data_IF_944216600933
#
_entry.id   IF_944216600933
#
_cell.length_a   1.000
_cell.length_b   1.000
_cell.length_c   1.000
_cell.angle_alpha   90.00
_cell.angle_beta   90.00
_cell.angle_gamma   90.00
#
_symmetry.space_group_name_H-M   'P 1'
#
loop_
_entity.id
_entity.type
_entity.pdbx_description
1 polymer ?
#
# COMPACT_ATOMS: atom_id res chain seq x y z
N UNK A 1 6.89 65.12 -26.75
CA UNK A 1 7.93 64.62 -26.49
C UNK A 1 9.31 64.68 -27.08
N UNK A 2 10.07 65.73 -26.62
CA UNK A 2 11.04 66.43 -27.04
C UNK A 2 11.06 67.40 -26.47
N UNK A 3 12.10 66.91 -25.44
CA UNK A 3 13.11 67.93 -24.86
C UNK A 3 13.92 67.26 -23.52
N UNK A 4 14.40 66.23 -23.66
CA UNK A 4 15.62 66.01 -23.13
C UNK A 4 17.17 66.29 -23.72
N UNK A 5 17.87 66.95 -22.62
CA UNK A 5 18.94 67.56 -23.01
C UNK A 5 19.55 66.34 -23.42
N UNK A 6 20.62 66.53 -24.43
CA UNK A 6 21.79 66.13 -25.07
C UNK A 6 22.56 65.38 -24.09
N UNK A 7 22.30 65.82 -22.95
CA UNK A 7 23.39 65.61 -21.37
C UNK A 7 22.85 64.16 -20.81
N UNK A 8 20.91 63.74 -20.77
CA UNK A 8 20.14 62.47 -20.51
C UNK A 8 21.31 61.44 -21.60
N UNK A 9 20.99 61.97 -22.94
CA UNK A 9 21.14 60.42 -23.79
C UNK A 9 22.30 60.24 -23.57
N UNK A 10 23.73 61.07 -23.33
CA UNK A 10 24.52 60.69 -23.13
C UNK A 10 25.12 60.22 -22.15
N UNK A 11 24.36 60.47 -20.68
CA UNK A 11 24.64 59.29 -19.35
C UNK A 11 23.82 57.95 -19.56
N UNK A 12 22.79 57.81 -20.26
CA UNK A 12 22.03 56.64 -20.97
C UNK A 12 23.18 55.91 -21.63
N UNK A 13 23.84 56.76 -22.67
CA UNK A 13 24.66 55.52 -23.40
C UNK A 13 25.92 55.09 -22.41
N UNK A 14 26.65 56.36 -21.93
CA UNK A 14 27.31 55.58 -21.11
C UNK A 14 27.44 54.71 -20.00
N UNK A 15 25.99 54.53 -19.21
CA UNK A 15 25.78 53.43 -18.58
C UNK A 15 25.53 52.19 -19.20
N UNK A 16 24.87 52.02 -20.45
CA UNK A 16 24.67 51.23 -21.30
C UNK A 16 26.36 50.91 -21.56
N UNK A 17 27.06 51.70 -21.93
CA UNK A 17 28.35 50.79 -22.48
C UNK A 17 29.14 50.58 -21.15
N UNK A 18 29.26 50.79 -19.56
CA UNK A 18 29.16 50.72 -18.65
C UNK A 18 29.01 49.20 -17.99
N UNK A 19 27.55 49.14 -18.47
CA UNK A 19 27.13 47.89 -18.10
C UNK A 19 27.26 46.55 -19.22
N UNK A 20 27.79 47.14 -20.41
CA UNK A 20 28.20 45.95 -21.60
C UNK A 20 29.60 45.89 -21.51
N UNK A 21 30.39 46.27 -20.84
CA UNK A 21 31.92 46.36 -20.19
C UNK A 21 31.79 45.80 -18.97
N UNK A 22 30.72 45.58 -18.02
CA UNK A 22 30.79 45.02 -16.77
C UNK A 22 30.24 43.98 -16.84
N UNK A 23 29.58 43.58 -17.84
CA UNK A 23 28.95 42.08 -18.08
C UNK A 23 29.98 41.51 -19.05
N UNK A 24 31.25 42.04 -19.92
CA UNK A 24 31.70 41.65 -20.60
C UNK A 24 33.04 41.12 -19.83
N UNK A 25 33.47 41.97 -18.98
CA UNK A 25 34.71 42.22 -17.90
C UNK A 25 34.60 41.79 -16.34
N UNK A 26 33.25 42.02 -15.81
CA UNK A 26 33.28 41.71 -14.30
C UNK A 26 32.07 40.84 -14.22
N UNK A 27 31.58 39.92 -14.76
CA UNK A 27 30.75 38.72 -14.40
C UNK A 27 31.00 37.60 -14.35
N UNK A 28 32.60 37.61 -15.38
CA UNK A 28 33.46 36.51 -15.42
C UNK A 28 33.68 35.78 -14.36
N UNK A 29 33.55 36.27 -13.38
CA UNK A 29 33.56 36.10 -11.43
C UNK A 29 32.91 34.63 -11.40
N UNK A 30 33.27 33.63 -11.88
CA UNK A 30 32.92 32.44 -11.16
C UNK A 30 32.92 32.41 -9.92
N UNK A 31 31.41 32.12 -9.97
CA UNK A 31 30.96 31.76 -8.53
C UNK A 31 31.39 30.37 -8.27
N UNK A 32 31.83 29.65 -7.02
CA UNK A 32 32.67 28.39 -6.74
C UNK A 32 31.72 27.64 -6.77
N UNK A 33 30.60 27.54 -7.82
CA UNK A 33 30.05 26.82 -8.40
C UNK A 33 30.95 25.04 -7.97
N UNK A 34 30.25 24.65 -6.52
CA UNK A 34 30.47 23.41 -6.75
C UNK A 34 30.54 22.76 -8.10
N UNK A 35 31.83 22.53 -8.82
CA UNK A 35 31.87 21.35 -10.54
C UNK A 35 31.99 20.33 -10.25
N UNK A 36 30.63 19.83 -9.45
CA UNK A 36 30.19 18.33 -10.03
C UNK A 36 30.20 18.04 -10.86
N UNK A 37 31.14 17.93 -12.15
CA UNK A 37 31.40 17.42 -13.51
C UNK A 37 31.07 16.12 -13.11
N UNK A 38 29.55 16.03 -13.04
CA UNK A 38 29.42 14.89 -13.75
C UNK A 38 30.03 14.09 -15.00
N UNK A 39 30.54 13.19 -14.80
CA UNK A 39 31.04 12.66 -16.13
C UNK A 39 29.86 12.75 -17.43
N UNK A 40 29.96 12.70 -18.44
CA UNK A 40 28.56 12.33 -19.60
C UNK A 40 28.37 11.30 -19.27
N UNK A 41 28.85 10.14 -19.25
CA UNK A 41 28.59 8.63 -19.50
C UNK A 41 27.46 8.55 -17.90
N UNK A 42 28.13 8.70 -16.91
CA UNK A 42 27.05 8.86 -15.99
C UNK A 42 25.56 9.53 -16.13
N UNK A 43 25.05 10.59 -17.08
CA UNK A 43 24.25 11.23 -17.25
C UNK A 43 23.06 10.62 -18.56
N UNK A 44 24.42 9.71 -19.24
CA UNK A 44 23.53 8.58 -20.21
C UNK A 44 22.99 7.65 -19.28
N UNK A 45 23.57 7.27 -18.36
CA UNK A 45 23.19 5.87 -17.56
C UNK A 45 22.39 6.31 -16.78
N UNK A 46 22.00 7.51 -16.48
CA UNK A 46 20.66 7.98 -15.81
C UNK A 46 19.28 8.20 -16.80
N UNK A 47 19.98 8.98 -17.65
CA UNK A 47 18.93 8.47 -18.47
C UNK A 47 18.36 7.37 -19.15
N UNK A 48 19.35 5.77 -19.16
CA UNK A 48 18.68 4.99 -19.70
C UNK A 48 17.75 4.31 -18.14
N UNK A 49 17.72 4.64 -17.02
CA UNK A 49 17.23 4.66 -16.34
C UNK A 49 15.68 4.79 -16.02
N UNK A 50 15.66 6.18 -16.54
CA UNK A 50 14.77 6.86 -16.87
C UNK A 50 13.58 7.07 -18.01
N UNK A 51 14.79 5.96 -18.86
CA UNK A 51 13.78 5.32 -20.04
C UNK A 51 13.89 3.97 -20.09
N UNK A 52 13.47 3.67 -18.38
CA UNK A 52 13.28 1.72 -18.22
C UNK A 52 14.24 0.86 -19.01
N UNK A 53 15.72 0.93 -19.41
CA UNK A 53 16.91 0.14 -20.18
C UNK A 53 17.71 -0.22 -19.07
N UNK A 54 17.28 -1.18 -18.03
CA UNK A 54 18.18 -1.09 -17.25
C UNK A 54 19.14 -1.97 -17.28
N UNK A 55 19.59 -2.83 -18.36
CA UNK A 55 20.73 -3.46 -18.74
C UNK A 55 21.62 -2.78 -19.51
N UNK A 56 21.16 -1.46 -20.22
CA UNK A 56 21.80 -0.49 -20.95
C UNK A 56 22.98 0.59 -20.05
N UNK A 57 21.89 0.69 -18.81
CA UNK A 57 22.54 1.90 -17.52
C UNK A 57 23.62 1.10 -16.69
N UNK A 58 23.39 -0.60 -17.05
CA UNK A 58 24.13 -0.86 -15.56
C UNK A 58 25.68 -1.33 -16.16
N UNK A 59 25.43 -1.84 -17.60
CA UNK A 59 26.64 -1.69 -18.50
C UNK A 59 27.53 -0.44 -18.77
N UNK A 60 26.96 0.59 -19.21
CA UNK A 60 27.21 2.10 -19.17
C UNK A 60 27.96 2.64 -17.79
N UNK A 61 27.37 1.82 -16.07
CA UNK A 61 28.30 2.74 -14.91
C UNK A 61 29.29 1.27 -14.40
N UNK A 62 29.42 0.37 -15.34
CA UNK A 62 30.28 -0.73 -14.80
C UNK A 62 31.32 -0.45 -15.80
N UNK A 63 30.93 0.47 -17.31
CA UNK A 63 32.62 0.57 -17.95
C UNK A 63 32.92 2.04 -17.31
N UNK A 64 32.29 3.02 -16.73
CA UNK A 64 32.82 4.15 -15.73
C UNK A 64 33.54 3.71 -14.75
N UNK A 65 33.53 2.08 -13.90
CA UNK A 65 34.60 1.72 -12.88
C UNK A 65 35.77 1.36 -13.19
N UNK A 66 35.67 1.09 -14.86
CA UNK A 66 36.86 0.41 -15.97
C UNK A 66 37.95 1.87 -15.85
N UNK A 67 37.04 2.95 -16.26
CA UNK A 67 37.61 3.69 -16.78
C UNK A 67 37.91 5.17 -15.76
N UNK A 68 38.37 4.71 -14.56
CA UNK A 68 38.85 5.52 -13.34
C UNK A 68 37.65 6.87 -13.23
N UNK A 69 37.01 6.95 -13.83
CA UNK A 69 35.77 7.60 -13.78
C UNK A 69 34.82 7.46 -11.84
N UNK A 70 35.68 6.74 -11.14
CA UNK A 70 35.05 6.40 -10.56
C UNK A 70 34.20 7.24 -9.20
N UNK A 71 33.68 7.73 -9.11
CA UNK A 71 33.14 8.34 -8.57
C UNK A 71 31.51 8.09 -7.24
N UNK A 72 31.88 8.20 -6.08
CA UNK A 72 30.68 7.96 -5.12
C UNK A 72 29.44 7.55 -5.76
N UNK A 73 29.07 8.71 -6.56
CA UNK A 73 27.45 8.42 -6.94
C UNK A 73 27.40 7.44 -8.10
N UNK A 74 28.43 7.02 -8.83
CA UNK A 74 28.79 5.85 -9.64
C UNK A 74 28.69 4.79 -8.97
N UNK A 75 28.81 4.36 -7.30
CA UNK A 75 28.89 3.60 -6.73
C UNK A 75 27.00 3.16 -6.11
N UNK A 76 26.40 4.24 -5.95
CA UNK A 76 25.48 4.40 -5.32
C UNK A 76 24.50 3.86 -6.22
N UNK A 77 24.60 4.40 -7.95
CA UNK A 77 23.73 4.19 -8.84
C UNK A 77 23.71 2.79 -9.33
N UNK A 78 24.96 2.25 -9.49
CA UNK A 78 25.43 0.69 -9.63
C UNK A 78 24.65 -0.69 -8.18
N UNK A 79 25.03 0.02 -7.18
CA UNK A 79 24.22 -0.38 -6.16
C UNK A 79 22.51 -0.59 -6.38
N UNK A 80 22.00 0.49 -6.13
CA UNK A 80 21.18 0.49 -6.41
C UNK A 80 20.07 -0.24 -7.39
N UNK A 81 20.68 -0.33 -8.95
CA UNK A 81 20.53 -0.85 -9.77
C UNK A 81 20.50 -2.78 -9.81
N UNK A 82 21.81 -3.14 -9.03
CA UNK A 82 21.78 -4.60 -8.44
C UNK A 82 20.71 -4.75 -7.82
N UNK A 83 20.39 -4.19 -6.54
CA UNK A 83 18.77 -4.12 -5.82
C UNK A 83 17.89 -4.56 -6.77
N UNK A 84 17.64 -3.64 -7.89
CA UNK A 84 16.15 -3.57 -8.72
C UNK A 84 16.84 -4.83 -9.14
N UNK A 85 17.19 -5.37 -9.70
CA UNK A 85 17.93 -6.74 -10.32
C UNK A 85 17.40 -7.73 -9.72
N UNK A 86 17.78 -7.59 -8.50
CA UNK A 86 17.25 -8.67 -7.36
C UNK A 86 19.17 -9.40 -7.29
N UNK A 87 20.07 -8.47 -8.20
CA UNK A 87 21.28 -8.78 -6.99
C UNK A 87 22.36 -8.61 -6.10
N UNK A 88 21.12 -8.83 -5.32
CA UNK A 88 20.98 -8.29 -3.96
C UNK A 88 22.56 -8.15 -3.36
N UNK A 89 23.45 -9.44 -3.34
CA UNK A 89 24.78 -9.24 -2.55
C UNK A 89 25.56 -8.48 -2.93
N UNK A 90 25.49 -8.29 -4.55
CA UNK A 90 26.11 -7.27 -5.54
C UNK A 90 26.05 -5.81 -4.62
N UNK A 91 24.54 -5.77 -4.64
CA UNK A 91 24.63 -4.41 -3.83
C UNK A 91 25.36 -3.69 -2.73
N UNK A 92 25.03 -5.09 -1.60
CA UNK A 92 25.56 -5.09 -0.69
C UNK A 92 26.99 -4.88 -0.71
N UNK A 93 28.20 -5.57 -1.10
CA UNK A 93 29.24 -5.46 -1.34
C UNK A 93 29.61 -4.05 -1.21
N UNK A 94 28.67 -3.68 -2.57
CA UNK A 94 29.02 -2.22 -3.07
C UNK A 94 29.47 -1.22 -1.77
N UNK A 95 27.63 -1.17 -1.53
CA UNK A 95 27.66 -0.53 -0.42
C UNK A 95 28.61 -0.60 0.45
N UNK A 96 29.23 -1.70 1.06
CA UNK A 96 29.98 -2.42 2.36
C UNK A 96 31.51 -1.88 1.80
N UNK A 97 31.98 -1.79 0.84
CA UNK A 97 33.02 -1.22 -0.12
C UNK A 97 33.16 0.03 0.25
N UNK A 98 32.03 0.79 -0.11
CA UNK A 98 32.17 2.63 0.00
C UNK A 98 32.11 2.83 1.45
N UNK A 99 31.31 1.76 2.54
CA UNK A 99 31.73 2.30 3.77
C UNK A 99 32.98 2.24 4.17
N UNK A 100 33.67 1.18 3.90
CA UNK A 100 34.88 0.87 4.63
C UNK A 100 36.41 1.78 4.06
N UNK A 101 35.76 2.87 3.17
CA UNK A 101 36.38 3.99 2.72
C UNK A 101 36.85 4.89 3.81
N UNK A 102 38.05 5.18 4.60
CA UNK A 102 38.69 6.10 5.27
C UNK A 102 38.17 7.48 5.07
N UNK A 103 38.31 7.81 4.12
CA UNK A 103 38.14 9.21 3.53
C UNK A 103 36.49 9.50 3.06
N UNK A 104 35.67 8.80 3.17
CA UNK A 104 34.33 9.21 3.39
C UNK A 104 33.78 10.12 3.79
N UNK A 105 33.34 11.04 3.11
CA UNK A 105 32.50 11.90 3.53
C UNK A 105 31.65 11.35 4.50
N UNK A 106 31.19 12.54 5.72
CA UNK A 106 29.68 11.81 7.03
C UNK A 106 28.37 11.83 6.23
N UNK A 107 28.62 12.89 5.28
CA UNK A 107 27.09 12.68 4.16
C UNK A 107 26.86 12.04 3.36
N UNK A 108 27.82 11.43 2.81
CA UNK A 108 28.17 9.63 1.65
C UNK A 108 27.72 8.58 2.82
N UNK A 109 28.27 8.74 4.22
CA UNK A 109 28.66 7.44 4.47
C UNK A 109 27.20 7.33 5.43
N UNK A 110 26.46 8.29 5.54
CA UNK A 110 24.69 8.37 6.47
C UNK A 110 24.09 7.78 5.18
N UNK A 111 24.06 8.41 4.01
CA UNK A 111 23.93 7.64 2.72
C UNK A 111 24.24 6.30 2.61
N UNK A 112 25.23 6.15 2.44
CA UNK A 112 25.67 4.47 2.25
C UNK A 112 25.37 3.41 3.41
N UNK A 113 25.23 4.27 4.61
CA UNK A 113 24.13 3.05 5.74
C UNK A 113 22.70 3.19 5.13
N UNK A 114 22.13 4.20 4.64
CA UNK A 114 21.06 4.29 4.50
C UNK A 114 20.83 3.01 3.18
N UNK A 115 21.73 3.48 2.14
CA UNK A 115 21.50 2.44 0.93
C UNK A 115 21.70 0.67 1.43
N UNK A 116 22.74 0.65 2.47
CA UNK A 116 23.06 -0.85 2.51
C UNK A 116 22.07 -1.24 3.78
N UNK A 117 21.01 -0.79 4.38
CA UNK A 117 19.96 -1.29 5.16
C UNK A 117 18.67 -1.13 4.36
N UNK A 118 18.66 -0.80 3.34
CA UNK A 118 17.97 -1.19 2.08
C UNK A 118 17.98 -2.40 1.71
N UNK A 119 19.51 -2.45 1.23
CA UNK A 119 19.92 -3.79 0.54
C UNK A 119 19.78 -5.00 1.50
N UNK A 120 19.81 -4.95 2.89
CA UNK A 120 19.37 -6.02 4.03
C UNK A 120 17.97 -6.31 3.37
N UNK A 121 16.97 -5.18 3.46
CA UNK A 121 15.70 -5.18 3.87
C UNK A 121 15.49 -6.07 2.54
N UNK A 122 16.03 -6.07 1.54
CA UNK A 122 15.59 -6.50 0.01
C UNK A 122 15.87 -8.09 -0.03
N UNK A 123 17.34 -7.89 0.61
CA UNK A 123 17.84 -9.71 0.95
C UNK A 123 17.04 -10.79 2.02
N UNK A 124 16.19 -9.66 2.99
CA UNK A 124 15.66 -10.62 3.58
C UNK A 124 16.21 -10.92 5.38
N UNK A 125 17.23 -9.87 5.20
CA UNK A 125 17.86 -10.01 6.55
C UNK A 125 17.52 -8.97 7.45
N UNK A 126 16.38 -8.96 7.70
CA UNK A 126 15.55 -7.98 8.69
C UNK A 126 16.58 -7.30 10.07
N UNK A 127 16.78 -8.23 10.80
CA UNK A 127 17.79 -8.08 11.91
C UNK A 127 18.84 -6.51 11.64
N UNK A 128 19.72 -7.16 10.71
CA UNK A 128 20.39 -6.35 10.09
C UNK A 128 19.86 -4.70 9.86
N UNK A 129 18.98 -5.07 8.95
CA UNK A 129 18.15 -3.81 8.08
C UNK A 129 17.77 -2.85 9.56
N UNK A 130 16.79 -3.41 10.32
CA UNK A 130 16.72 -2.67 11.26
C UNK A 130 17.41 -1.99 12.14
N UNK A 131 18.70 -2.74 12.32
CA UNK A 131 19.94 -1.85 13.89
C UNK A 131 20.16 -0.85 12.08
N UNK A 132 20.80 -1.07 11.04
CA UNK A 132 20.98 0.21 10.18
C UNK A 132 19.93 1.41 9.99
N UNK A 133 18.92 0.76 9.98
CA UNK A 133 17.74 2.14 10.03
C UNK A 133 17.45 2.84 11.09
N UNK A 134 17.42 2.06 12.60
CA UNK A 134 17.28 2.68 13.79
C UNK A 134 18.88 3.73 13.82
N UNK A 135 19.82 3.68 13.65
CA UNK A 135 20.94 3.91 13.28
C UNK A 135 20.83 5.23 12.75
N UNK A 136 20.58 5.42 11.06
CA UNK A 136 19.81 6.40 10.35
C UNK A 136 19.21 7.42 10.92
N UNK A 137 18.25 6.55 11.44
CA UNK A 137 16.80 7.51 11.84
C UNK A 137 17.16 8.50 12.84
N UNK A 138 18.60 8.50 13.56
CA UNK A 138 19.06 9.72 14.29
C UNK A 138 19.40 11.08 13.20
N UNK A 139 20.05 10.75 12.00
CA UNK A 139 19.82 11.62 10.85
C UNK A 139 18.67 12.42 10.67
N UNK A 140 18.93 13.87 10.64
CA UNK A 140 17.63 14.59 10.85
C UNK A 140 17.26 14.75 9.09
N UNK A 141 17.76 14.70 8.06
CA UNK A 141 17.43 14.91 6.98
C UNK A 141 17.28 13.07 6.40
N UNK A 142 17.54 12.33 7.10
CA UNK A 142 17.30 10.92 6.49
C UNK A 142 15.94 10.22 7.28
N UNK A 143 15.92 10.82 8.36
CA UNK A 143 14.60 10.10 9.75
C UNK A 143 13.33 10.04 9.24
N UNK A 144 12.94 10.79 8.46
CA UNK A 144 11.68 10.16 7.50
C UNK A 144 11.70 9.07 6.92
N UNK A 145 12.62 9.24 5.90
CA UNK A 145 12.63 7.71 5.23
C UNK A 145 13.36 6.36 5.57
N UNK A 146 14.35 6.72 7.03
CA UNK A 146 14.71 5.67 8.01
C UNK A 146 13.78 4.88 8.43
N UNK A 147 12.90 5.70 9.24
CA UNK A 147 11.77 5.68 10.18
C UNK A 147 10.58 5.08 9.37
N UNK A 148 10.38 5.51 8.33
CA UNK A 148 9.20 4.47 7.36
C UNK A 148 9.71 2.61 7.40
N UNK A 149 10.88 3.18 6.19
CA UNK A 149 11.68 1.08 6.04
C UNK A 149 11.32 0.87 7.32
N UNK A 150 12.09 1.51 8.17
CA UNK A 150 11.97 0.60 10.10
C UNK A 150 10.35 0.05 10.46
N UNK A 151 9.62 0.83 10.00
CA UNK A 151 8.17 0.51 10.14
C UNK A 151 7.66 -0.57 8.86
N UNK A 152 8.35 -0.76 7.88
CA UNK A 152 7.78 -1.67 6.84
C UNK A 152 9.00 -3.20 7.65
N UNK A 153 9.81 -2.98 8.04
CA UNK A 153 10.75 -4.05 9.17
C UNK A 153 10.05 -4.31 9.70
N UNK A 154 9.63 -4.14 10.70
CA UNK A 154 8.52 -4.50 11.73
C UNK A 154 6.78 -5.14 11.08
N UNK A 155 6.63 -4.46 10.20
CA UNK A 155 5.52 -5.23 9.51
C UNK A 155 6.00 -6.31 8.88
N UNK A 156 6.80 -6.50 8.48
CA UNK A 156 7.54 -8.04 7.96
C UNK A 156 7.85 -8.61 9.12
N UNK A 157 8.44 -8.76 10.56
CA UNK A 157 8.43 -9.28 11.49
C UNK A 157 7.52 -9.80 12.20
N UNK A 158 6.30 -8.92 12.04
CA UNK A 158 4.66 -8.84 13.06
C UNK A 158 5.14 -8.60 13.86
N UNK A 159 5.68 -7.63 14.37
CA UNK A 159 6.08 -7.07 15.82
C UNK A 159 5.36 -5.61 15.66
N UNK A 160 3.86 -5.23 15.76
CA UNK A 160 2.95 -4.77 15.42
C UNK A 160 3.65 -3.38 16.49
N UNK A 161 3.80 -4.14 18.09
CA UNK A 161 3.94 -2.84 19.21
C UNK A 161 5.17 -2.18 18.43
N UNK A 162 6.16 -1.98 17.77
CA UNK A 162 7.20 -1.04 17.57
C UNK A 162 6.92 -0.54 16.05
N UNK A 163 6.33 -1.48 15.34
CA UNK A 163 5.47 -0.87 13.98
C UNK A 163 4.66 0.50 14.38
N UNK A 164 3.74 0.08 15.34
CA UNK A 164 2.94 1.50 15.99
C UNK A 164 3.38 2.83 16.68
N UNK A 165 5.09 2.13 17.50
CA UNK A 165 5.46 3.32 17.85
C UNK A 165 6.43 3.48 16.96
N UNK A 166 6.89 2.90 15.73
CA UNK A 166 7.70 3.77 14.81
C UNK A 166 6.55 4.99 14.10
N UNK A 167 5.68 4.48 13.66
CA UNK A 167 4.11 5.19 13.23
C UNK A 167 3.98 6.68 14.12
N UNK A 168 4.02 6.40 15.44
CA UNK A 168 3.64 7.71 16.24
C UNK A 168 4.76 8.30 16.59
N UNK A 169 6.42 8.15 15.81
CA UNK A 169 6.98 8.95 15.76
C UNK A 169 6.72 9.82 14.66
N UNK A 170 6.27 8.97 13.36
CA UNK A 170 6.09 10.07 11.85
C UNK A 170 5.59 10.82 12.28
N UNK A 171 3.80 10.24 12.88
CA UNK A 171 3.07 11.46 13.27
C UNK A 171 3.84 12.73 13.92
N UNK A 172 4.49 12.45 14.79
CA UNK A 172 4.76 13.61 15.46
C UNK A 172 5.56 14.58 14.53
N UNK A 173 6.13 14.09 13.66
CA UNK A 173 6.80 15.11 12.57
C UNK A 173 6.16 15.17 10.58
N UNK A 174 5.04 14.85 11.41
CA UNK A 174 3.98 15.01 9.92
C UNK A 174 3.94 13.78 8.96
N UNK A 175 4.44 13.03 9.10
CA UNK A 175 5.14 12.00 7.79
C UNK A 175 4.60 10.57 7.94
N UNK A 176 3.71 10.31 9.14
CA UNK A 176 2.92 9.50 9.43
C UNK A 176 1.88 8.63 7.95
N UNK A 177 1.58 7.67 7.61
CA UNK A 177 0.87 7.17 6.88
C UNK A 177 -0.44 7.54 7.16
N UNK A 178 -1.60 6.86 6.06
CA UNK A 178 -2.89 7.22 6.51
C UNK A 178 -3.05 6.71 7.93
N UNK A 179 -4.35 7.25 8.73
CA UNK A 179 -4.90 6.83 10.38
C UNK A 179 -5.17 5.52 9.90
N UNK A 180 -5.97 4.58 9.07
CA UNK A 180 -6.37 3.20 9.05
C UNK A 180 -4.83 2.42 8.91
N UNK A 181 -3.59 2.74 8.84
CA UNK A 181 -2.76 2.03 9.07
C UNK A 181 -2.65 1.65 10.96
N UNK A 182 -2.21 2.91 11.19
CA UNK A 182 -2.53 2.45 12.78
C UNK A 182 -3.42 1.87 13.68
N UNK A 183 -4.70 1.90 12.96
CA UNK A 183 -5.83 1.18 13.29
C UNK A 183 -6.01 -0.25 13.33
N UNK A 184 -4.85 -0.81 11.73
CA UNK A 184 -4.66 -1.83 11.43
C UNK A 184 -3.49 -2.47 12.22
N UNK A 185 -2.27 -1.98 12.82
CA UNK A 185 -1.29 -2.08 13.91
C UNK A 185 -2.35 -2.85 15.29
N UNK A 186 -3.74 -1.95 15.53
CA UNK A 186 -3.78 -1.72 16.85
C UNK A 186 -4.86 -3.00 16.71
N UNK A 187 -5.62 -3.25 15.42
CA UNK A 187 -6.31 -4.44 15.28
C UNK A 187 -5.20 -6.20 15.53
N UNK A 188 -3.93 -5.91 15.07
CA UNK A 188 -3.34 -7.09 15.11
C UNK A 188 -3.04 -7.07 16.84
N UNK A 189 -2.33 -6.23 17.30
CA UNK A 189 -2.40 -6.51 18.83
C UNK A 189 -3.51 -6.93 19.63
N UNK A 190 -4.76 -6.42 18.82
CA UNK A 190 -5.80 -7.09 19.86
C UNK A 190 -6.29 -8.57 19.12
N UNK A 191 -6.01 -8.61 18.11
CA UNK A 191 -5.67 -10.33 17.63
C UNK A 191 -5.15 -11.32 18.46
N UNK A 192 -3.96 -10.75 18.51
CA UNK A 192 -2.46 -11.32 19.66
C UNK A 192 -3.43 -11.06 21.10
N UNK A 193 -4.02 -10.47 21.71
CA UNK A 193 -4.33 -10.33 22.99
C UNK A 193 -5.80 -11.43 23.02
N UNK A 194 -6.75 -11.27 22.13
CA UNK A 194 -7.57 -12.68 22.01
C UNK A 194 -7.01 -13.79 22.19
N UNK A 195 -6.06 -14.47 21.47
CA UNK A 195 -5.74 -15.40 21.16
C UNK A 195 -4.89 -15.89 22.46
N UNK A 196 -4.08 -15.08 23.57
CA UNK A 196 -4.02 -14.93 25.05
C UNK A 196 -4.85 -14.59 25.83
N UNK A 197 -6.21 -14.90 25.34
CA UNK A 197 -7.34 -14.64 26.60
C UNK A 197 -7.51 -13.53 27.38
N UNK A 198 -6.83 -12.16 26.65
CA UNK A 198 -7.18 -11.10 27.45
C UNK A 198 -7.78 -10.26 26.52
N UNK A 199 -8.96 -10.18 26.75
CA UNK A 199 -9.96 -9.70 26.50
C UNK A 199 -10.36 -8.29 26.49
N UNK A 200 -10.03 -8.08 27.81
CA UNK A 200 -9.48 -6.49 28.53
C UNK A 200 -8.91 -5.63 27.63
N UNK A 201 -7.73 -5.97 27.62
CA UNK A 201 -6.61 -5.65 26.88
C UNK A 201 -7.09 -5.70 25.29
N UNK A 202 -7.60 -6.62 24.93
CA UNK A 202 -8.66 -6.79 23.24
C UNK A 202 -9.21 -5.64 22.75
N UNK A 203 -9.93 -5.55 24.05
CA UNK A 203 -11.32 -4.44 23.29
C UNK A 203 -10.89 -2.99 23.61
N UNK A 204 -9.26 -2.48 24.70
CA UNK A 204 -9.00 -1.41 24.56
C UNK A 204 -8.69 -0.92 22.99
N UNK A 205 -7.76 -2.18 22.90
CA UNK A 205 -6.93 -1.81 21.23
C UNK A 205 -7.91 -1.32 20.36
N UNK A 206 -9.39 -2.28 20.18
CA UNK A 206 -10.36 -1.67 19.52
C UNK A 206 -11.26 -0.47 19.90
N UNK A 207 -11.09 -0.13 20.64
CA UNK A 207 -11.53 1.29 21.10
C UNK A 207 -10.43 1.66 20.72
N UNK A 208 -9.51 1.99 20.58
CA UNK A 208 -8.31 2.70 19.69
C UNK A 208 -7.80 2.86 17.98
N UNK A 209 -8.34 1.72 18.16
CA UNK A 209 -8.62 1.38 16.64
C UNK A 209 -9.46 2.17 15.70
N UNK A 210 -10.75 2.08 16.62
CA UNK A 210 -11.81 3.19 16.32
C UNK A 210 -11.67 4.85 15.91
N UNK A 211 -10.69 4.60 17.22
CA UNK A 211 -10.35 6.37 17.25
C UNK A 211 -9.76 6.80 16.10
N UNK A 212 -8.36 5.93 16.13
CA UNK A 212 -8.03 6.44 14.87
C UNK A 212 -8.31 6.90 13.35
N UNK A 213 -9.75 5.13 13.29
CA UNK A 213 -10.15 5.51 11.72
C UNK A 213 -11.87 4.90 11.87
N UNK A 214 -12.49 6.12 11.90
CA UNK A 214 -14.30 5.48 11.51
C UNK A 214 -14.47 5.80 10.47
N UNK A 215 -15.52 5.14 9.34
CA UNK A 215 -15.61 3.54 9.87
C UNK A 215 -14.58 2.82 9.58
N UNK A 216 -14.49 1.36 10.78
CA UNK A 216 -13.50 0.57 10.61
C UNK A 216 -13.95 -0.44 10.60
N UNK A 217 -14.13 -1.25 9.59
CA UNK A 217 -14.74 -2.50 9.92
C UNK A 217 -14.17 -3.88 10.27
N UNK A 218 -12.88 -3.99 10.07
CA UNK A 218 -11.87 -5.25 11.07
C UNK A 218 -12.57 -4.90 12.29
N UNK A 219 -12.41 -3.78 12.96
CA UNK A 219 -12.28 -3.66 14.46
C UNK A 219 -14.24 -4.41 15.42
N UNK A 220 -14.69 -3.86 14.15
CA UNK A 220 -15.91 -4.66 14.05
C UNK A 220 -16.17 -6.23 14.18
N UNK A 221 -15.39 -6.65 13.17
CA UNK A 221 -14.88 -8.10 12.92
C UNK A 221 -14.23 -9.07 14.42
N UNK A 222 -13.65 -7.67 14.91
CA UNK A 222 -12.77 -8.78 16.05
C UNK A 222 -13.85 -8.62 17.32
N UNK A 223 -14.33 -7.63 17.33
CA UNK A 223 -15.45 -7.36 18.34
C UNK A 223 -16.64 -8.85 18.25
N UNK A 224 -16.80 -8.92 17.04
CA UNK A 224 -18.15 -10.01 16.97
C UNK A 224 -17.35 -11.73 17.69
N UNK A 225 -15.76 -12.01 17.16
CA UNK A 225 -15.08 -12.65 17.70
C UNK A 225 -14.70 -12.89 19.17
N UNK A 226 -15.08 -11.77 19.70
CA UNK A 226 -14.88 -11.55 21.22
C UNK A 226 -15.99 -11.68 21.69
N UNK A 227 -17.23 -11.50 21.35
CA UNK A 227 -18.66 -11.70 21.52
C UNK A 227 -18.96 -13.07 21.58
N UNK A 228 -18.73 -13.52 20.44
CA UNK A 228 -18.74 -15.35 20.12
C UNK A 228 -18.02 -15.98 21.05
N UNK A 229 -16.64 -15.52 21.37
CA UNK A 229 -15.91 -16.36 22.94
C UNK A 229 -16.37 -16.41 24.31
N UNK A 230 -17.20 -15.06 24.17
CA UNK A 230 -18.65 -15.02 25.57
C UNK A 230 -19.77 -15.38 26.04
N UNK A 231 -19.79 -16.18 24.01
CA UNK A 231 -21.56 -16.43 24.30
C UNK A 231 -22.64 -15.33 24.30
N UNK A 232 -22.10 -14.30 23.63
CA UNK A 232 -23.31 -13.16 23.73
C UNK A 232 -23.76 -13.14 22.05
N UNK A 233 -24.31 -13.91 21.78
CA UNK A 233 -24.68 -13.82 19.94
C UNK A 233 -25.28 -12.86 19.55
N UNK A 234 -26.31 -12.41 19.90
CA UNK A 234 -26.69 -10.88 20.10
C UNK A 234 -25.72 -9.59 19.44
N UNK A 235 -24.81 -9.64 20.47
CA UNK A 235 -23.33 -8.74 20.02
C UNK A 235 -22.63 -9.15 18.95
N UNK A 236 -22.38 -10.46 19.06
CA UNK A 236 -21.82 -10.80 17.71
C UNK A 236 -22.00 -10.62 16.37
N UNK A 237 -23.75 -10.75 16.06
CA UNK A 237 -24.50 -10.34 15.13
C UNK A 237 -24.78 -8.76 15.24
N UNK A 238 -24.76 -7.84 15.98
CA UNK A 238 -24.84 -6.54 15.74
C UNK A 238 -23.40 -5.73 15.21
N UNK A 239 -22.69 -6.85 15.78
CA UNK A 239 -20.53 -6.06 15.57
C UNK A 239 -20.87 -6.96 13.97
N UNK A 240 -21.15 -8.31 13.31
CA UNK A 240 -21.47 -9.04 11.94
C UNK A 240 -21.75 -7.08 11.11
N UNK A 241 -23.23 -7.29 11.26
CA UNK A 241 -23.89 -6.54 10.54
C UNK A 241 -23.32 -4.87 10.34
N UNK A 242 -22.72 -4.54 11.45
CA UNK A 242 -21.77 -3.21 11.54
C UNK A 242 -20.55 -3.62 10.63
N UNK A 243 -20.03 -4.26 10.32
CA UNK A 243 -18.99 -4.44 9.63
C UNK A 243 -19.18 -4.91 7.88
N UNK A 244 -20.48 -5.38 8.03
CA UNK A 244 -21.11 -5.36 6.47
C UNK A 244 -21.45 -4.77 5.95
N UNK A 245 -21.75 -3.08 6.56
CA UNK A 245 -22.79 -2.30 6.16
C UNK A 245 -21.82 -1.25 6.03
N UNK A 246 -20.35 -1.59 6.58
CA UNK A 246 -19.10 -0.53 6.54
C UNK A 246 -18.49 -0.75 5.42
N UNK A 247 -18.31 -2.26 5.25
CA UNK A 247 -17.57 -3.00 3.97
C UNK A 247 -18.59 -3.63 2.80
N UNK A 248 -18.95 -3.88 1.79
CA UNK A 248 -19.68 -5.10 1.69
C UNK A 248 -18.85 -6.05 0.86
N UNK A 249 -17.75 -5.33 0.70
CA UNK A 249 -16.77 -6.16 0.28
C UNK A 249 -16.44 -7.45 1.38
N UNK A 250 -16.73 -7.41 2.21
CA UNK A 250 -16.56 -8.44 3.47
C UNK A 250 -17.44 -9.60 2.99
N UNK A 251 -18.91 -9.32 2.69
CA UNK A 251 -19.85 -10.09 2.14
C UNK A 251 -19.52 -11.70 2.04
N UNK A 252 -18.93 -11.67 1.07
CA UNK A 252 -18.46 -12.93 0.40
C UNK A 252 -17.87 -13.87 1.76
N UNK A 253 -17.30 -13.61 2.86
CA UNK A 253 -16.87 -14.27 3.46
C UNK A 253 -17.64 -14.41 5.04
N UNK A 254 -18.28 -13.27 5.04
CA UNK A 254 -18.62 -12.65 6.52
C UNK A 254 -20.08 -13.44 7.04
N UNK A 255 -21.48 -13.03 5.28
CA UNK A 255 -22.40 -13.43 5.62
C UNK A 255 -22.80 -14.73 6.05
N UNK A 256 -22.33 -15.64 5.47
CA UNK A 256 -22.58 -16.76 6.11
C UNK A 256 -22.12 -17.48 7.42
N UNK A 257 -21.21 -16.67 7.86
CA UNK A 257 -20.67 -16.39 9.24
C UNK A 257 -21.75 -16.27 9.88
N UNK A 258 -22.68 -15.00 9.79
CA UNK A 258 -23.69 -13.84 10.43
C UNK A 258 -24.89 -14.87 10.06
N UNK A 259 -25.17 -15.34 9.14
CA UNK A 259 -26.16 -16.06 8.93
C UNK A 259 -26.13 -17.38 10.28
N UNK A 260 -25.35 -18.15 10.29
CA UNK A 260 -25.21 -19.08 11.29
C UNK A 260 -25.60 -18.75 12.78
N UNK A 261 -25.15 -17.56 13.01
CA UNK A 261 -25.48 -17.02 14.46
C UNK A 261 -26.72 -17.00 15.10
N UNK A 262 -27.78 -16.55 13.85
CA UNK A 262 -29.44 -16.82 13.84
C UNK A 262 -30.37 -17.12 13.31
N UNK A 263 -31.59 -17.09 14.19
CA UNK A 263 -32.63 -18.25 13.64
C UNK A 263 -33.28 -18.11 12.51
N UNK A 264 -33.86 -18.84 11.55
CA UNK A 264 -34.52 -18.70 10.66
C UNK A 264 -35.23 -17.31 10.14
N UNK A 265 -36.60 -16.88 11.30
CA UNK A 265 -36.96 -15.60 11.11
C UNK A 265 -35.72 -14.70 11.00
N UNK A 266 -35.32 -14.16 12.14
CA UNK A 266 -33.85 -13.46 11.68
C UNK A 266 -33.38 -13.19 10.59
N UNK A 267 -32.92 -14.59 10.29
CA UNK A 267 -32.17 -14.71 8.61
C UNK A 267 -32.95 -13.90 7.29
N UNK A 268 -34.14 -14.16 7.70
CA UNK A 268 -34.78 -13.64 6.39
C UNK A 268 -34.98 -11.74 6.75
N UNK A 269 -35.01 -11.51 7.84
CA UNK A 269 -35.43 -10.32 7.99
C UNK A 269 -34.22 -9.17 7.96
N UNK A 270 -32.84 -9.96 8.19
CA UNK A 270 -31.15 -9.12 8.19
C UNK A 270 -31.22 -9.46 6.91
N UNK A 271 -31.37 -10.44 5.74
CA UNK A 271 -31.41 -10.53 4.09
C UNK A 271 -32.41 -9.59 3.41
N UNK A 272 -33.21 -9.34 3.98
CA UNK A 272 -34.04 -8.12 3.31
C UNK A 272 -33.36 -6.62 3.39
N UNK A 273 -33.19 -6.80 4.36
CA UNK A 273 -31.95 -4.87 5.01
C UNK A 273 -31.18 -4.92 4.02
N UNK A 274 -30.43 -6.49 4.14
CA UNK A 274 -29.27 -6.09 3.39
C UNK A 274 -29.27 -6.10 1.42
N UNK A 275 -30.67 -6.78 1.13
CA UNK A 275 -30.84 -6.46 -0.04
C UNK A 275 -31.00 -4.73 -0.36
N UNK A 276 -31.96 -4.20 0.85
CA UNK A 276 -32.64 -2.85 0.71
C UNK A 276 -31.20 -2.02 0.46
N UNK A 277 -30.30 -2.24 1.82
CA UNK A 277 -28.74 -1.49 1.51
C UNK A 277 -28.53 -1.33 0.43
N UNK A 278 -28.14 -2.65 -0.29
CA UNK A 278 -27.31 -2.61 -1.46
C UNK A 278 -27.67 -2.59 -3.15
N UNK A 279 -28.77 -2.72 -3.11
CA UNK A 279 -29.93 -2.22 -4.00
C UNK A 279 -29.97 -1.13 -4.00
N UNK A 280 -29.70 0.03 -3.23
CA UNK A 280 -29.88 1.46 -3.05
C UNK A 280 -28.60 2.46 -3.61
N UNK A 281 -27.51 1.20 -2.96
CA UNK A 281 -26.33 1.23 -3.44
C UNK A 281 -26.09 1.42 -4.62
N UNK A 282 -25.53 -0.01 -5.53
CA UNK A 282 -25.04 -0.23 -6.99
C UNK A 282 -25.23 -1.32 -7.43
N UNK A 283 -25.66 -1.91 -8.31
CA UNK A 283 -26.21 -3.32 -8.86
C UNK A 283 -24.87 -4.43 -8.52
N UNK A 284 -23.59 -3.68 -8.23
CA UNK A 284 -22.67 -4.42 -8.28
C UNK A 284 -22.30 -4.81 -6.27
N UNK A 285 -22.53 -3.85 -5.90
CA UNK A 285 -23.06 -4.40 -4.74
C UNK A 285 -24.15 -5.70 -4.19
N UNK A 286 -25.81 -5.70 -4.92
CA UNK A 286 -26.39 -6.16 -5.43
C UNK A 286 -25.98 -7.69 -5.83
N UNK A 287 -25.18 -7.73 -6.54
CA UNK A 287 -24.80 -8.79 -7.33
C UNK A 287 -23.77 -9.49 -6.23
N UNK A 288 -22.78 -8.76 -5.52
CA UNK A 288 -21.77 -9.29 -4.68
C UNK A 288 -22.86 -9.97 -3.51
N UNK A 289 -24.04 -9.53 -2.78
CA UNK A 289 -24.72 -9.95 -1.88
C UNK A 289 -25.87 -11.53 -2.74
N UNK A 290 -26.26 -11.61 -3.66
CA UNK A 290 -26.74 -12.26 -4.38
C UNK A 290 -25.93 -13.89 -4.44
N UNK A 291 -24.67 -14.12 -4.79
CA UNK A 291 -23.76 -14.87 -5.13
C UNK A 291 -23.51 -15.02 -3.73
N UNK A 292 -22.94 -13.91 -2.74
CA UNK A 292 -23.02 -14.77 -1.28
C UNK A 292 -23.88 -15.75 -0.74
N UNK A 293 -25.19 -15.09 -0.83
CA UNK A 293 -26.33 -15.40 -0.36
C UNK A 293 -26.92 -17.16 -1.05
N UNK A 294 -26.81 -17.24 -2.44
CA UNK A 294 -26.81 -17.98 -3.10
C UNK A 294 -25.73 -19.25 -3.16
N UNK A 295 -24.34 -18.77 -2.49
CA UNK A 295 -22.91 -19.97 -2.26
C UNK A 295 -23.24 -20.08 -0.56
N UNK A 296 -24.01 -19.69 0.41
CA UNK A 296 -24.26 -19.79 1.43
C UNK A 296 -25.61 -21.01 1.73
N UNK A 297 -26.24 -21.75 0.16
CA UNK A 297 -27.42 -22.25 0.05
C UNK A 297 -28.62 -21.40 0.70
N UNK A 298 -28.85 -20.24 -0.16
CA UNK A 298 -30.01 -19.49 0.19
C UNK A 298 -30.61 -18.71 -0.47
N UNK A 299 -30.17 -19.19 -1.85
CA UNK A 299 -30.79 -19.48 -3.15
C UNK A 299 -32.65 -19.31 -3.43
N UNK A 300 -32.71 -19.86 -2.55
CA UNK A 300 -34.25 -20.05 -2.22
C UNK A 300 -35.38 -18.98 -1.01
N UNK A 301 -34.54 -18.31 -0.58
CA UNK A 301 -34.99 -17.28 0.40
C UNK A 301 -35.90 -16.49 -0.23
N UNK A 302 -36.89 -15.98 0.43
CA UNK A 302 -38.08 -15.51 0.03
C UNK A 302 -37.53 -13.87 -0.33
N UNK A 303 -36.46 -13.25 0.22
CA UNK A 303 -35.92 -11.83 0.68
C UNK A 303 -35.06 -11.56 -1.14
N UNK A 304 -34.26 -13.03 -1.35
CA UNK A 304 -33.78 -12.84 -2.53
C UNK A 304 -34.39 -13.13 -3.69
N UNK A 305 -35.62 -13.55 -3.98
CA UNK A 305 -35.60 -13.78 -5.26
C UNK A 305 -35.82 -13.02 -6.10
N UNK A 306 -36.24 -11.49 -5.88
CA UNK A 306 -36.66 -10.70 -6.57
C UNK A 306 -35.27 -10.04 -7.10
N UNK A 307 -34.45 -9.87 -6.20
CA UNK A 307 -33.36 -9.83 -6.49
C UNK A 307 -32.18 -10.51 -6.94
N UNK A 308 -32.84 -11.84 -7.44
CA UNK A 308 -31.80 -12.55 -8.02
C UNK A 308 -32.45 -12.62 -9.81
N UNK A 309 -34.03 -12.19 -9.64
CA UNK A 309 -34.30 -12.48 -11.31
C UNK A 309 -33.49 -10.86 -11.76
N UNK A 310 -34.01 -9.45 -10.87
CA UNK A 310 -33.08 -8.61 -11.35
C UNK A 310 -31.40 -8.25 -11.82
N UNK A 311 -30.85 -9.52 -10.85
CA UNK A 311 -29.56 -9.48 -11.11
C UNK A 311 -28.77 -10.37 -12.48
N UNK A 312 -29.30 -11.52 -12.58
CA UNK A 312 -29.71 -12.87 -13.56
C UNK A 312 -29.91 -12.54 -14.80
N UNK A 313 -31.60 -10.82 -14.77
CA UNK A 313 -32.10 -10.17 -15.97
C UNK A 313 -31.03 -10.01 -16.53
N UNK A 314 -29.79 -8.73 -15.86
CA UNK A 314 -28.82 -7.62 -16.56
C UNK A 314 -27.73 -8.51 -16.97
N UNK A 315 -27.66 -10.36 -17.07
CA UNK A 315 -26.52 -10.68 -18.28
C UNK A 315 -27.26 -12.18 -18.61
N UNK A 316 -26.78 -12.05 -20.32
CA UNK A 316 -27.41 -13.03 -20.85
C UNK A 316 -27.18 -14.72 -20.93
N UNK A 317 -25.65 -14.93 -20.00
CA UNK A 317 -25.50 -16.59 -19.65
C UNK A 317 -26.08 -16.67 -18.47
N UNK A 318 -26.25 -15.54 -17.29
CA UNK A 318 -26.67 -15.92 -15.70
C UNK A 318 -28.76 -16.65 -16.49
N UNK A 319 -29.11 -15.29 -17.24
CA UNK A 319 -30.64 -15.38 -17.46
C UNK A 319 -30.65 -16.40 -18.04
N UNK A 320 -30.00 -17.20 -19.26
CA UNK A 320 -30.05 -18.01 -20.07
C UNK A 320 -30.06 -19.85 -19.20
N UNK A 321 -29.27 -19.70 -17.92
CA UNK A 321 -28.61 -20.49 -16.83
C UNK A 321 -29.79 -20.64 -15.84
N UNK A 322 -30.65 -19.52 -15.86
CA UNK A 322 -31.64 -19.04 -14.81
C UNK A 322 -33.25 -19.93 -15.57
N UNK A 323 -33.26 -19.59 -16.76
CA UNK A 323 -34.42 -20.11 -17.84
C UNK A 323 -34.36 -21.46 -18.02
N UNK A 324 -33.19 -21.53 -18.61
CA UNK A 324 -32.91 -23.54 -18.35
C UNK A 324 -32.96 -24.10 -17.51
N UNK A 325 -32.79 -23.76 -16.60
CA UNK A 325 -32.51 -24.65 -15.02
C UNK A 325 -33.50 -25.95 -14.78
N UNK A 326 -33.82 -26.55 -15.24
CA UNK A 326 -35.02 -27.28 -14.39
C UNK A 326 -34.63 -28.45 -13.14
N UNK A 327 -33.50 -27.34 -12.53
CA UNK A 327 -33.30 -27.90 -11.66
C UNK A 327 -33.99 -26.92 -10.20
N UNK A 328 -33.75 -27.66 -9.07
CA UNK A 328 -33.93 -26.71 -7.64
C UNK A 328 -32.71 -25.94 -7.58
N UNK A 329 -33.42 -24.23 -6.91
CA UNK A 329 -32.30 -23.47 -6.80
C UNK A 329 -31.46 -24.30 -5.52
N UNK A 330 -31.32 -25.00 -4.94
CA UNK A 330 -30.70 -25.76 -4.12
C UNK A 330 -29.18 -26.51 -5.10
N UNK A 331 -29.40 -26.58 -5.94
CA UNK A 331 -28.46 -27.42 -6.73
C UNK A 331 -27.85 -26.28 -7.50
N UNK A 332 -28.43 -25.46 -8.00
CA UNK A 332 -27.74 -24.73 -8.70
C UNK A 332 -26.96 -23.49 -7.90
N UNK A 333 -27.37 -23.34 -6.54
CA UNK A 333 -26.58 -22.84 -5.22
C UNK A 333 -25.29 -23.83 -5.28
N UNK A 334 -25.41 -24.70 -4.72
CA UNK A 334 -23.83 -25.66 -5.02
C UNK A 334 -23.21 -25.73 -5.88
N UNK A 335 -23.90 -25.79 -7.06
CA UNK A 335 -22.69 -25.60 -8.78
C UNK A 335 -21.88 -24.23 -8.44
N UNK A 336 -22.85 -22.92 -8.23
CA UNK A 336 -22.11 -21.42 -8.32
C UNK A 336 -21.12 -21.33 -6.73
N UNK A 337 -21.70 -22.24 -5.97
CA UNK A 337 -20.73 -22.41 -4.99
C UNK A 337 -19.44 -22.64 -4.79
N UNK A 338 -19.24 -24.03 -5.69
CA UNK A 338 -18.77 -24.77 -6.06
C UNK A 338 -17.30 -24.34 -6.86
N UNK A 339 -17.95 -23.13 -7.85
CA UNK A 339 -17.71 -22.59 -9.04
C UNK A 339 -16.18 -20.99 -8.50
N UNK A 340 -17.38 -20.54 -7.02
CA UNK A 340 -17.14 -19.09 -6.26
C UNK A 340 -15.77 -19.94 -4.96
N UNK A 341 -15.88 -21.10 -5.05
CA UNK A 341 -15.03 -21.53 -3.99
C UNK A 341 -13.22 -21.56 -4.75
N UNK A 342 -13.26 -22.24 -5.85
CA UNK A 342 -12.31 -21.80 -6.72
C UNK A 342 -12.25 -20.82 -7.45
N UNK A 343 -12.18 -19.89 -7.11
CA UNK A 343 -12.32 -18.12 -8.14
C UNK A 343 -11.82 -17.25 -7.40
N UNK A 344 -11.02 -16.29 -7.93
CA UNK A 344 -10.09 -15.39 -7.27
C UNK A 344 -11.23 -14.33 -7.13
N UNK A 345 -11.47 -14.04 -6.22
CA UNK A 345 -12.61 -12.92 -5.21
C UNK A 345 -12.12 -11.83 -5.04
N UNK A 346 -10.84 -11.82 -5.15
CA UNK A 346 -10.80 -10.17 -4.85
C UNK A 346 -9.05 -10.20 -5.20
N UNK A 347 -8.45 -9.01 -5.60
CA UNK A 347 -7.73 -8.45 -6.19
C UNK A 347 -6.97 -7.26 -5.65
N UNK A 348 -5.41 -7.16 -5.25
CA UNK A 348 -5.20 -5.99 -4.85
C UNK A 348 -4.81 -4.71 -5.56
N UNK A 349 -5.38 -3.56 -5.28
CA UNK A 349 -5.38 -2.36 -6.65
C UNK A 349 -3.99 -1.89 -6.78
N UNK A 350 -3.25 -2.24 -5.90
CA UNK A 350 -1.41 -2.02 -6.08
C UNK A 350 -1.04 -2.39 -6.70
N UNK A 351 -0.66 -3.83 -6.62
CA UNK A 351 -0.16 -4.80 -7.24
C UNK A 351 -0.33 -5.65 -7.98
N UNK A 352 -1.92 -5.71 -7.98
CA UNK A 352 -2.79 -6.66 -8.82
C UNK A 352 -2.60 -8.45 -8.63
N UNK A 353 -2.28 -8.56 -7.22
CA UNK A 353 -2.13 -10.02 -6.74
C UNK A 353 -3.71 -10.03 -6.70
N UNK A 354 -4.20 -11.42 -7.05
CA UNK A 354 -5.44 -12.21 -6.52
C UNK A 354 -5.33 -13.08 -5.89
N UNK A 355 -6.56 -12.75 -4.98
CA UNK A 355 -6.65 -13.75 -4.14
C UNK A 355 -8.09 -14.65 -3.93
N UNK A 356 -8.11 -15.57 -3.58
CA UNK A 356 -9.21 -16.03 -2.95
C UNK A 356 -10.00 -16.05 -1.76
N UNK A 357 -9.46 -15.42 -0.51
CA UNK A 357 -9.80 -14.70 0.40
C UNK A 357 -9.45 -13.22 0.52
N UNK A 358 -9.97 -12.66 1.55
CA UNK A 358 -9.82 -11.33 1.64
C UNK A 358 -8.82 -10.82 2.85
N UNK A 359 -7.43 -10.04 2.40
CA UNK A 359 -6.54 -9.42 3.08
C UNK A 359 -6.70 -8.01 3.58
N UNK A 360 -6.54 -8.00 4.80
CA UNK A 360 -6.21 -6.81 5.66
C UNK A 360 -5.06 -6.04 4.78
N UNK A 361 -4.01 -6.85 4.90
CA UNK A 361 -2.59 -6.36 4.22
C UNK A 361 -1.83 -7.46 2.86
N UNK A 362 -1.74 -6.63 2.19
CA UNK A 362 -1.62 -7.68 1.10
C UNK A 362 0.39 -8.36 1.07
N UNK A 363 -0.23 -9.79 1.14
CA UNK A 363 0.85 -10.89 1.07
C UNK A 363 1.92 -10.66 -0.23
N UNK A 364 1.93 -9.75 -1.07
CA UNK A 364 2.86 -9.37 -2.22
C UNK A 364 2.94 -8.07 -2.09
N UNK A 365 2.52 -6.92 -1.89
CA UNK A 365 3.42 -5.38 -2.07
C UNK A 365 3.21 -4.71 -0.37
N UNK A 366 2.97 -5.37 0.48
CA UNK A 366 2.37 -4.85 1.76
C UNK A 366 1.96 -3.82 2.23
N UNK A 367 0.77 -3.33 1.07
CA UNK A 367 -0.09 -1.91 1.09
C UNK A 367 -1.45 -2.58 1.91
N UNK A 368 -2.02 -2.15 2.82
CA UNK A 368 -3.07 -1.90 3.67
C UNK A 368 -4.54 -1.38 2.75
N UNK A 369 -5.37 -2.34 3.38
CA UNK A 369 -6.73 -1.85 2.42
C UNK A 369 -7.16 -1.42 1.14
N UNK A 370 -5.80 -2.45 0.37
CA UNK A 370 -5.54 -2.39 -1.16
C UNK A 370 -6.86 -3.52 -1.68
N UNK A 371 -7.11 -4.31 -1.33
CA UNK A 371 -7.88 -5.55 -1.63
C UNK A 371 -9.35 -5.10 -1.67
N UNK A 372 -9.54 -5.27 -3.35
CA UNK A 372 -10.91 -4.80 -3.58
C UNK A 372 -12.11 -6.40 -3.77
N UNK A 373 -13.22 -6.74 -3.94
CA UNK A 373 -14.08 -7.53 -4.65
C UNK A 373 -13.67 -7.56 -5.99
N UNK A 374 -13.09 -8.87 -6.54
CA UNK A 374 -13.10 -8.92 -8.28
C UNK A 374 -14.67 -9.01 -8.45
N UNK A 375 -15.02 -8.54 -9.75
CA UNK A 375 -16.38 -8.59 -10.55
C UNK A 375 -16.17 -10.37 -10.67
N UNK A 376 -17.52 -11.11 -9.96
CA UNK A 376 -17.45 -12.66 -9.58
C UNK A 376 -17.33 -13.26 -11.44
N UNK A 377 -17.84 -12.37 -12.55
CA UNK A 377 -18.28 -13.12 -13.44
C UNK A 377 -18.24 -11.84 -14.36
N UNK A 378 -16.98 -12.09 -15.05
CA UNK A 378 -16.38 -12.30 -16.24
C UNK A 378 -16.30 -13.17 -16.91
N UNK A 379 -17.37 -14.53 -16.88
CA UNK A 379 -17.79 -15.34 -18.11
C UNK A 379 -16.99 -15.04 -19.48
N UNK A 380 -15.87 -15.27 -19.48
CA UNK A 380 -15.39 -15.47 -21.12
C UNK A 380 -15.92 -16.27 -22.14
#
# INVERSE_FOLDING_TARGET
VSDLPLLTWALVLAALVLGILAGHFGWGRRWPGSSNNLHPDYLTGLDYLVTEQPDRALDMFLKLMDTNADTIETHFALGALYRRRGEVERAIRIHQNLLAREELASEHREQALLALAQDYLRAGVLDRAEGLFQQVSEVARLRVSALDALRGVYERQHDWQQALGTYRQLARIKAAPARTVAAHYLCELASLAIERGDIDNARALLRDAREEATPFPRAALLGAQIAEREAQPDLAVRQLRQALTESPTLLQEELPHLLKLVGDEQRDAILAELVQQAGSRDLSELKRLVFAAIAAGLGSAPPLRASIEKVFSQDAVLQAVWQDAPAPPERLALEIGALLAQAEKYRCNECGFSGRSFYWHCPACHSWDSFEAYAIVKLR
#
